data_IF_038953186513
#
_entry.id   IF_038953186513
#
_cell.length_a   1.000
_cell.length_b   1.000
_cell.length_c   1.000
_cell.angle_alpha   90.00
_cell.angle_beta   90.00
_cell.angle_gamma   90.00
#
_symmetry.space_group_name_H-M   'P 1'
#
loop_
_entity.id
_entity.type
_entity.pdbx_description
1 polymer ?
#
# COMPACT_ATOMS: atom_id res chain seq x y z
N UNK A 1 -18.69 -15.25 -28.17
CA UNK A 1 -17.33 -16.17 -27.61
C UNK A 1 -15.92 -16.15 -28.53
N UNK A 2 -15.45 -14.91 -28.08
CA UNK A 2 -14.24 -14.07 -28.85
C UNK A 2 -12.95 -14.53 -28.87
N UNK A 3 -12.77 -14.49 -30.48
CA UNK A 3 -11.62 -14.86 -31.35
C UNK A 3 -10.17 -14.46 -30.63
N UNK A 4 -9.86 -13.77 -29.40
CA UNK A 4 -8.85 -13.59 -28.83
C UNK A 4 -8.68 -15.50 -27.75
N UNK A 5 -9.74 -15.88 -27.24
CA UNK A 5 -9.40 -16.94 -26.83
C UNK A 5 -8.77 -17.66 -27.52
N UNK A 6 -8.92 -17.94 -28.70
CA UNK A 6 -8.56 -18.81 -29.66
C UNK A 6 -7.06 -18.56 -29.88
N UNK A 7 -6.46 -17.53 -30.05
CA UNK A 7 -5.63 -16.42 -29.72
C UNK A 7 -4.47 -16.77 -28.70
N UNK A 8 -4.86 -17.07 -27.50
CA UNK A 8 -4.40 -17.21 -26.09
C UNK A 8 -4.14 -18.66 -26.47
N UNK A 9 -4.84 -19.50 -26.68
CA UNK A 9 -4.71 -21.29 -26.83
C UNK A 9 -3.52 -21.82 -27.75
N UNK A 10 -3.58 -20.52 -29.02
CA UNK A 10 -2.87 -21.24 -29.85
C UNK A 10 -0.94 -20.80 -29.44
N UNK A 11 -1.50 -19.93 -28.81
CA UNK A 11 0.00 -18.95 -28.08
C UNK A 11 0.35 -20.08 -27.61
N UNK A 12 -0.04 -20.51 -26.43
CA UNK A 12 0.07 -21.30 -24.98
C UNK A 12 0.86 -23.11 -25.74
N UNK A 13 0.05 -23.28 -26.50
CA UNK A 13 0.72 -24.80 -27.92
C UNK A 13 1.77 -24.76 -28.18
N UNK A 14 1.73 -23.05 -28.99
CA UNK A 14 3.03 -22.95 -29.59
C UNK A 14 4.29 -22.84 -28.20
N UNK A 15 3.89 -22.83 -27.22
CA UNK A 15 5.58 -22.66 -26.41
C UNK A 15 5.83 -23.62 -26.00
N UNK A 16 4.99 -24.76 -25.47
CA UNK A 16 5.03 -26.51 -25.20
C UNK A 16 5.80 -26.99 -26.08
N UNK A 17 5.33 -26.73 -27.73
CA UNK A 17 6.14 -27.13 -28.70
C UNK A 17 8.03 -26.72 -28.73
N UNK A 18 8.17 -26.06 -28.92
CA UNK A 18 9.46 -24.52 -28.42
C UNK A 18 10.14 -25.26 -27.27
N UNK A 19 9.47 -25.49 -26.50
CA UNK A 19 10.25 -25.88 -25.00
C UNK A 19 10.96 -27.23 -24.91
N UNK A 20 9.62 -28.23 -25.82
CA UNK A 20 10.34 -29.18 -26.15
C UNK A 20 11.11 -30.11 -27.03
N UNK A 21 12.04 -29.29 -27.85
CA UNK A 21 12.88 -29.03 -28.97
C UNK A 21 13.87 -28.43 -28.79
N UNK A 22 14.74 -27.33 -27.50
CA UNK A 22 15.77 -27.07 -26.58
C UNK A 22 16.34 -26.06 -27.79
N UNK A 23 15.72 -25.16 -28.17
CA UNK A 23 15.79 -23.96 -29.08
C UNK A 23 15.50 -22.78 -28.88
N UNK A 24 15.90 -22.15 -28.08
CA UNK A 24 15.36 -20.48 -27.61
C UNK A 24 16.41 -19.41 -28.31
N UNK A 25 15.49 -19.00 -29.16
CA UNK A 25 15.70 -17.91 -30.00
C UNK A 25 14.71 -16.39 -29.59
N UNK A 26 15.19 -15.47 -29.69
CA UNK A 26 14.63 -14.22 -29.01
C UNK A 26 13.62 -14.02 -29.62
N UNK A 27 12.35 -13.72 -29.28
CA UNK A 27 11.35 -13.10 -29.86
C UNK A 27 10.97 -11.48 -29.14
N UNK A 28 11.17 -10.45 -30.25
CA UNK A 28 11.29 -8.99 -29.96
C UNK A 28 10.05 -8.28 -30.29
N UNK A 29 9.30 -7.68 -29.44
CA UNK A 29 8.25 -6.74 -29.32
C UNK A 29 8.39 -5.63 -30.24
N UNK A 30 7.43 -5.10 -31.00
CA UNK A 30 7.75 -4.12 -31.77
C UNK A 30 7.36 -2.92 -30.87
N UNK A 31 7.97 -1.91 -30.91
CA UNK A 31 8.14 -0.50 -30.55
C UNK A 31 7.96 0.48 -31.81
N UNK A 32 7.24 1.29 -31.86
CA UNK A 32 7.30 2.00 -32.70
C UNK A 32 7.44 3.49 -32.35
N UNK A 33 8.52 4.04 -32.19
CA UNK A 33 8.75 5.34 -32.23
C UNK A 33 9.37 6.15 -33.02
N UNK A 34 8.32 7.09 -33.61
CA UNK A 34 9.42 7.86 -34.41
C UNK A 34 10.60 8.02 -34.70
N UNK A 35 11.02 7.67 -36.18
CA UNK A 35 12.47 8.35 -36.99
C UNK A 35 13.45 7.71 -36.21
N UNK A 36 14.15 7.13 -37.47
CA UNK A 36 15.78 6.49 -38.16
C UNK A 36 16.74 5.38 -36.65
N UNK A 37 17.08 4.77 -37.84
CA UNK A 37 17.88 3.78 -37.74
C UNK A 37 19.39 4.06 -37.58
N UNK A 38 20.01 2.98 -36.53
CA UNK A 38 20.95 2.99 -36.20
C UNK A 38 21.38 2.09 -35.20
N UNK A 39 22.07 0.83 -35.55
CA UNK A 39 22.53 -0.45 -34.29
C UNK A 39 23.88 -0.58 -34.14
N UNK A 40 24.17 -0.19 -32.69
CA UNK A 40 26.10 -0.87 -32.58
C UNK A 40 26.08 -1.90 -31.42
N UNK A 41 27.41 -2.64 -31.35
CA UNK A 41 26.99 -4.11 -30.74
C UNK A 41 28.29 -3.82 -30.35
N UNK A 42 28.71 -3.74 -28.89
CA UNK A 42 29.68 -4.53 -28.02
C UNK A 42 29.89 -5.29 -27.14
N UNK A 43 29.93 -6.30 -27.03
CA UNK A 43 30.57 -7.88 -25.93
C UNK A 43 31.25 -7.36 -24.58
N UNK A 44 31.04 -8.03 -23.41
CA UNK A 44 32.07 -8.63 -23.03
C UNK A 44 32.65 -10.02 -22.78
N UNK A 45 34.33 -9.80 -23.01
CA UNK A 45 34.65 -10.81 -22.47
C UNK A 45 35.27 -10.87 -21.31
N UNK A 46 35.39 -12.58 -20.65
CA UNK A 46 36.27 -12.44 -19.19
C UNK A 46 36.05 -14.22 -19.23
N UNK A 47 37.58 -15.00 -19.34
CA UNK A 47 37.67 -16.24 -19.17
C UNK A 47 37.77 -16.60 -17.79
N UNK A 48 37.34 -18.04 -17.82
CA UNK A 48 38.47 -19.03 -16.88
C UNK A 48 38.06 -20.30 -16.70
N UNK A 49 38.70 -21.67 -16.24
CA UNK A 49 38.48 -22.83 -17.02
C UNK A 49 38.53 -24.25 -16.47
N UNK A 50 38.44 -25.19 -17.55
CA UNK A 50 38.93 -26.49 -17.20
C UNK A 50 37.98 -27.63 -16.52
N UNK A 51 37.97 -28.72 -17.22
CA UNK A 51 37.30 -30.44 -17.04
C UNK A 51 37.38 -31.13 -17.55
N UNK A 52 38.02 -32.46 -18.07
CA UNK A 52 37.96 -33.14 -19.24
C UNK A 52 36.95 -34.36 -18.72
N UNK A 53 36.37 -34.78 -19.71
CA UNK A 53 35.94 -36.10 -19.73
C UNK A 53 36.63 -37.17 -20.34
N UNK A 54 36.89 -38.67 -19.85
CA UNK A 54 37.57 -39.77 -20.45
C UNK A 54 36.40 -40.73 -20.85
N UNK A 55 36.84 -41.15 -21.72
CA UNK A 55 36.30 -42.57 -22.24
C UNK A 55 36.21 -43.95 -21.83
N UNK A 56 35.30 -44.42 -22.16
CA UNK A 56 35.51 -46.52 -21.99
C UNK A 56 34.80 -47.03 -21.37
N UNK A 57 33.91 -48.35 -21.72
CA UNK A 57 34.18 -49.05 -22.68
C UNK A 57 33.73 -50.44 -22.22
N UNK A 58 32.43 -50.81 -23.02
CA UNK A 58 32.14 -52.32 -23.52
C UNK A 58 32.15 -53.41 -22.94
N UNK A 59 31.33 -54.31 -23.10
CA UNK A 59 31.15 -55.96 -23.13
C UNK A 59 30.21 -56.69 -22.54
N UNK A 60 29.44 -56.70 -23.14
CA UNK A 60 28.66 -58.23 -23.92
C UNK A 60 28.88 -59.29 -22.83
N UNK A 61 27.80 -60.53 -22.72
CA UNK A 61 26.80 -60.90 -24.26
C UNK A 61 25.93 -61.79 -23.24
N UNK A 62 24.77 -61.73 -24.10
CA UNK A 62 23.70 -62.93 -23.88
C UNK A 62 23.13 -64.39 -22.90
N UNK A 63 22.02 -64.74 -22.88
CA UNK A 63 21.16 -65.45 -24.14
C UNK A 63 19.61 -65.69 -23.60
N UNK A 64 19.14 -64.81 -24.46
CA UNK A 64 17.89 -65.87 -25.18
C UNK A 64 16.65 -66.33 -24.04
N UNK A 65 15.53 -65.78 -24.09
CA UNK A 65 14.29 -66.29 -24.17
C UNK A 65 12.67 -65.46 -24.77
N UNK A 66 12.78 -65.71 -26.00
CA UNK A 66 11.47 -65.22 -27.14
C UNK A 66 10.21 -65.87 -26.12
N UNK A 67 9.40 -64.36 -25.45
CA UNK A 67 7.44 -64.52 -25.50
C UNK A 67 7.44 -63.57 -26.11
N UNK A 68 6.93 -63.13 -27.59
CA UNK A 68 6.03 -62.43 -27.50
C UNK A 68 5.46 -60.90 -27.20
N UNK A 69 6.14 -60.04 -27.23
CA UNK A 69 6.00 -58.90 -27.12
C UNK A 69 4.51 -58.22 -28.02
N UNK A 70 3.38 -57.99 -27.76
CA UNK A 70 2.76 -57.06 -28.19
C UNK A 70 3.01 -55.85 -28.14
N UNK A 71 3.23 -55.60 -29.94
CA UNK A 71 3.59 -53.97 -29.44
C UNK A 71 2.50 -53.23 -29.61
N UNK A 72 2.41 -52.50 -28.06
CA UNK A 72 1.16 -51.65 -28.18
C UNK A 72 1.51 -50.38 -28.86
N UNK A 73 0.24 -49.94 -29.67
CA UNK A 73 0.26 -49.12 -30.65
C UNK A 73 0.79 -47.30 -30.17
N UNK A 74 1.76 -46.65 -30.78
CA UNK A 74 2.13 -45.79 -29.58
C UNK A 74 1.02 -45.04 -29.76
N UNK A 75 0.25 -44.58 -30.21
CA UNK A 75 -1.76 -44.06 -29.84
C UNK A 75 -2.27 -44.73 -29.42
N UNK A 76 -2.04 -46.02 -28.35
CA UNK A 76 -2.85 -46.74 -27.61
C UNK A 76 -1.95 -46.04 -26.43
N UNK A 77 -0.72 -46.09 -26.33
CA UNK A 77 0.21 -45.85 -25.38
C UNK A 77 -0.38 -44.16 -24.37
N UNK A 78 -0.18 -43.58 -25.93
CA UNK A 78 -0.77 -42.14 -26.03
C UNK A 78 -2.32 -42.04 -25.30
N UNK A 79 -2.76 -43.06 -25.39
CA UNK A 79 -4.09 -42.86 -24.84
C UNK A 79 -4.49 -43.27 -23.26
N UNK A 80 -3.78 -44.12 -23.11
CA UNK A 80 -3.53 -45.32 -21.98
C UNK A 80 -3.26 -43.88 -20.96
N UNK A 81 -1.42 -42.94 -21.38
CA UNK A 81 -1.01 -42.08 -20.22
C UNK A 81 -2.37 -41.02 -20.55
N UNK A 82 -2.45 -40.38 -21.45
CA UNK A 82 -3.87 -39.30 -21.26
C UNK A 82 -5.07 -39.87 -20.09
N UNK A 83 -5.38 -41.16 -20.27
CA UNK A 83 -6.51 -41.73 -19.30
C UNK A 83 -5.75 -41.52 -18.04
N UNK A 84 -5.01 -42.23 -17.60
CA UNK A 84 -4.08 -41.96 -16.63
C UNK A 84 -4.12 -40.42 -16.01
N UNK A 85 -3.88 -39.64 -16.85
CA UNK A 85 -3.42 -37.92 -16.73
C UNK A 85 -4.62 -37.75 -16.15
N UNK A 86 -5.80 -37.76 -16.93
CA UNK A 86 -7.17 -37.87 -16.52
C UNK A 86 -7.87 -38.50 -15.25
N UNK A 87 -7.53 -39.35 -14.67
CA UNK A 87 -7.66 -40.31 -14.29
C UNK A 87 -7.28 -39.07 -12.76
N UNK A 88 -5.70 -39.37 -12.16
CA UNK A 88 -5.23 -38.61 -11.51
C UNK A 88 -5.46 -37.27 -11.68
N UNK A 89 -5.72 -36.17 -12.62
CA UNK A 89 -6.07 -35.01 -12.40
C UNK A 89 -7.52 -34.74 -11.60
N UNK A 90 -8.78 -35.80 -11.84
CA UNK A 90 -9.98 -35.87 -11.81
C UNK A 90 -9.52 -36.84 -9.92
N UNK A 91 -8.83 -37.03 -9.44
CA UNK A 91 -8.70 -37.79 -8.40
C UNK A 91 -8.16 -36.57 -7.35
N UNK A 92 -6.94 -36.21 -7.70
CA UNK A 92 -6.67 -35.25 -7.45
C UNK A 92 -7.30 -33.82 -6.98
N UNK A 93 -8.30 -33.23 -7.82
CA UNK A 93 -8.88 -32.04 -7.76
C UNK A 93 -10.07 -33.18 -6.98
N UNK A 94 -10.79 -34.51 -7.14
CA UNK A 94 -11.94 -34.80 -5.73
C UNK A 94 -10.82 -34.43 -4.21
N UNK A 95 -9.83 -35.05 -4.57
CA UNK A 95 -8.97 -35.23 -3.11
C UNK A 95 -8.83 -33.31 -2.37
N UNK A 96 -8.42 -32.48 -3.41
CA UNK A 96 -8.20 -31.01 -2.97
C UNK A 96 -9.45 -30.68 -3.03
N UNK A 97 -10.92 -31.01 -3.23
CA UNK A 97 -12.25 -30.22 -3.46
C UNK A 97 -12.97 -31.48 -2.03
N UNK A 98 -12.38 -32.27 -1.36
CA UNK A 98 -13.25 -33.11 -0.45
C UNK A 98 -11.99 -32.52 0.81
N UNK A 99 -10.76 -32.55 0.94
CA UNK A 99 -9.98 -31.43 1.58
C UNK A 99 -10.31 -30.08 1.85
N UNK A 100 -11.15 -29.45 0.75
CA UNK A 100 -11.44 -27.66 0.72
C UNK A 100 -13.07 -28.07 1.13
N UNK A 101 -13.52 -28.99 1.76
CA UNK A 101 -15.27 -29.41 1.68
C UNK A 101 -15.53 -30.69 2.95
N UNK A 102 -15.03 -30.51 3.83
CA UNK A 102 -15.50 -31.25 4.85
C UNK A 102 -14.59 -31.08 6.45
N UNK A 103 -14.86 -29.90 6.79
CA UNK A 103 -14.12 -29.61 8.56
C UNK A 103 -14.87 -28.49 9.00
N UNK A 104 -15.13 -27.28 8.46
CA UNK A 104 -15.52 -26.38 8.56
C UNK A 104 -16.84 -25.23 8.66
N UNK A 105 -17.56 -26.05 7.87
CA UNK A 105 -18.90 -25.35 7.15
C UNK A 105 -20.07 -26.04 8.27
N UNK A 106 -19.72 -27.10 8.90
CA UNK A 106 -21.18 -28.15 9.23
C UNK A 106 -20.88 -27.86 10.92
N UNK A 107 -19.76 -27.55 11.06
CA UNK A 107 -19.60 -27.48 12.79
C UNK A 107 -19.97 -25.67 13.25
N UNK A 108 -19.83 -25.25 12.60
CA UNK A 108 -20.04 -23.74 11.87
C UNK A 108 -21.79 -23.63 12.64
N UNK A 109 -22.44 -24.36 11.66
CA UNK A 109 -23.79 -24.06 11.21
C UNK A 109 -24.41 -24.73 12.55
N UNK A 110 -24.20 -25.61 13.71
CA UNK A 110 -24.74 -25.84 14.83
C UNK A 110 -24.21 -25.11 16.35
N UNK A 111 -23.39 -24.19 15.86
CA UNK A 111 -23.15 -23.40 17.34
C UNK A 111 -23.63 -21.71 17.34
N UNK A 112 -24.98 -21.90 18.15
CA UNK A 112 -25.20 -20.59 19.15
C UNK A 112 -25.68 -19.56 17.63
N UNK A 113 -26.97 -19.47 17.55
CA UNK A 113 -27.69 -17.95 17.33
C UNK A 113 -27.47 -16.84 18.38
N UNK A 114 -26.22 -17.22 19.12
CA UNK A 114 -25.96 -15.50 19.27
C UNK A 114 -25.06 -15.00 18.99
N UNK A 115 -24.77 -13.51 18.05
CA UNK A 115 -23.62 -12.71 17.63
C UNK A 115 -22.33 -12.47 18.69
N UNK A 116 -21.18 -13.58 18.29
CA UNK A 116 -20.41 -13.23 19.38
C UNK A 116 -20.09 -11.77 19.02
N UNK A 117 -20.94 -11.04 20.11
CA UNK A 117 -20.24 -9.64 20.01
C UNK A 117 -18.44 -9.65 20.50
N UNK A 118 -17.97 -9.65 19.42
CA UNK A 118 -16.10 -9.20 20.11
C UNK A 118 -16.07 -7.70 20.43
N UNK A 119 -15.50 -8.11 21.67
CA UNK A 119 -15.56 -6.32 22.28
C UNK A 119 -14.79 -5.56 21.68
N UNK A 120 -15.32 -4.16 21.28
CA UNK A 120 -14.85 -3.20 20.95
C UNK A 120 -13.54 -2.62 21.46
N UNK A 121 -12.53 -2.47 20.02
CA UNK A 121 -10.89 -2.09 20.65
C UNK A 121 -10.63 -1.08 20.01
N UNK A 122 -11.28 -0.08 20.63
CA UNK A 122 -11.37 1.55 20.58
C UNK A 122 -10.22 2.04 19.99
N UNK A 123 -9.83 2.94 19.11
CA UNK A 123 -8.51 3.70 18.56
C UNK A 123 -8.71 5.01 18.76
N UNK A 124 -7.80 5.53 19.27
CA UNK A 124 -7.45 7.03 19.78
C UNK A 124 -7.26 8.15 18.48
N UNK A 125 -7.86 8.72 17.45
CA UNK A 125 -7.07 9.23 16.40
C UNK A 125 -5.92 10.63 16.68
N UNK A 126 -5.30 10.26 16.13
CA UNK A 126 -4.04 11.70 16.08
C UNK A 126 -3.37 11.79 14.84
N UNK A 127 -3.97 13.21 14.46
CA UNK A 127 -3.61 14.37 13.13
C UNK A 127 -1.48 14.87 13.61
N UNK A 128 -1.17 14.66 12.80
CA UNK A 128 0.09 15.66 12.78
C UNK A 128 -0.52 17.11 12.67
N UNK A 129 0.01 18.07 12.50
CA UNK A 129 -0.32 19.86 12.21
C UNK A 129 0.75 20.65 12.91
N UNK A 130 0.81 21.60 11.08
CA UNK A 130 1.51 22.75 11.50
C UNK A 130 0.39 23.63 12.15
N UNK A 131 0.99 25.35 12.73
CA UNK A 131 -0.31 25.88 12.79
C UNK A 131 -0.44 27.03 11.90
N UNK A 132 0.00 26.52 10.95
CA UNK A 132 -0.23 27.63 9.47
C UNK A 132 -1.80 27.73 8.82
N UNK A 133 -2.16 28.48 8.75
CA UNK A 133 -3.60 28.41 7.97
C UNK A 133 -3.84 27.60 6.91
N UNK A 134 -3.00 27.07 6.39
CA UNK A 134 -3.30 25.64 5.44
C UNK A 134 -3.48 24.24 5.97
N UNK A 135 -2.55 24.06 7.02
CA UNK A 135 -2.92 22.68 7.99
C UNK A 135 -4.14 23.06 8.98
N UNK A 136 -4.40 24.50 9.51
CA UNK A 136 -5.40 24.45 10.14
C UNK A 136 -7.13 24.30 9.34
N UNK A 137 -7.01 24.69 8.44
CA UNK A 137 -8.45 24.23 7.92
C UNK A 137 -8.58 23.07 7.72
N UNK A 138 -7.76 22.23 7.10
CA UNK A 138 -7.70 20.67 6.83
C UNK A 138 -8.25 20.07 7.89
N UNK A 139 -7.56 20.62 9.54
CA UNK A 139 -7.84 19.90 10.83
C UNK A 139 -9.37 19.90 11.21
N UNK A 140 -9.55 21.52 10.60
CA UNK A 140 -11.11 21.27 10.99
C UNK A 140 -12.08 20.68 10.27
N UNK A 141 -11.80 20.45 9.05
CA UNK A 141 -12.71 19.67 8.08
C UNK A 141 -12.57 18.31 8.69
N UNK A 142 -11.38 17.66 8.84
CA UNK A 142 -11.08 16.06 9.40
C UNK A 142 -11.76 16.47 10.76
N UNK A 143 -11.53 17.15 11.63
CA UNK A 143 -11.97 17.28 12.90
C UNK A 143 -13.68 17.04 13.05
N UNK A 144 -14.47 18.07 11.73
CA UNK A 144 -15.86 17.69 11.71
C UNK A 144 -16.08 16.37 11.69
N UNK A 145 -15.56 15.17 10.51
CA UNK A 145 -16.05 13.87 9.81
C UNK A 145 -15.86 13.06 10.81
N UNK A 146 -14.72 13.43 11.67
CA UNK A 146 -14.22 12.94 12.54
C UNK A 146 -15.57 12.52 14.35
N UNK A 147 -16.00 13.72 14.43
CA UNK A 147 -17.10 13.70 15.15
C UNK A 147 -18.04 13.16 14.55
N UNK A 148 -18.85 12.81 13.63
CA UNK A 148 -20.11 13.02 13.04
C UNK A 148 -19.67 10.87 12.78
N UNK A 149 -18.71 10.60 12.73
CA UNK A 149 -18.20 9.24 12.00
C UNK A 149 -18.12 8.47 13.38
N UNK A 150 -17.34 9.16 14.77
CA UNK A 150 -17.25 8.35 16.16
C UNK A 150 -18.26 7.54 16.24
N UNK A 151 -19.87 7.92 16.14
CA UNK A 151 -20.46 7.74 17.23
C UNK A 151 -21.80 6.64 16.37
N UNK A 152 -21.30 6.48 15.11
CA UNK A 152 -22.20 5.90 14.29
C UNK A 152 -21.57 4.44 14.26
N UNK A 153 -22.75 3.41 13.95
CA UNK A 153 -22.68 2.37 14.37
C UNK A 153 -21.03 1.43 13.12
N UNK A 154 -20.67 0.45 14.44
CA UNK A 154 -19.44 0.16 13.33
C UNK A 154 -18.19 1.13 13.77
N UNK A 155 -18.32 1.82 14.17
CA UNK A 155 -17.48 2.91 14.18
C UNK A 155 -16.63 2.31 15.88
N UNK A 156 -15.13 2.14 15.73
CA UNK A 156 -14.30 2.08 17.25
C UNK A 156 -13.27 3.20 17.04
N UNK A 157 -13.70 4.33 16.46
CA UNK A 157 -13.19 5.69 17.02
C UNK A 157 -13.16 5.77 18.24
N UNK A 158 -12.39 6.49 19.33
CA UNK A 158 -12.24 6.85 20.61
C UNK A 158 -11.94 8.06 20.88
N UNK A 159 -10.81 8.65 21.77
CA UNK A 159 -10.62 10.05 21.55
C UNK A 159 -9.79 10.61 20.23
N UNK A 160 -9.86 11.76 20.11
CA UNK A 160 -8.83 12.14 19.17
C UNK A 160 -7.88 13.85 19.59
N UNK A 161 -7.09 13.23 18.95
CA UNK A 161 -5.99 14.83 19.49
C UNK A 161 -4.86 14.85 17.99
N UNK A 162 -5.03 16.65 18.00
CA UNK A 162 -4.41 17.57 17.40
C UNK A 162 -3.10 17.20 17.57
N UNK A 163 -1.54 16.46 17.14
CA UNK A 163 -0.51 16.51 17.95
C UNK A 163 0.31 17.61 16.85
N UNK A 164 0.29 19.08 17.69
CA UNK A 164 0.93 20.41 16.73
C UNK A 164 2.17 20.43 17.29
N UNK A 165 3.02 20.14 15.99
CA UNK A 165 4.53 20.22 15.93
C UNK A 165 4.97 21.39 15.77
N UNK A 166 4.35 22.74 15.80
CA UNK A 166 5.26 23.77 15.55
C UNK A 166 5.73 24.15 16.71
N UNK A 167 5.26 24.10 17.92
CA UNK A 167 6.42 24.59 19.30
C UNK A 167 5.60 25.33 20.04
N UNK A 168 4.24 25.75 19.70
CA UNK A 168 3.39 26.98 20.08
C UNK A 168 1.58 26.62 20.20
N UNK A 169 0.93 26.98 21.09
CA UNK A 169 -0.34 26.80 21.29
C UNK A 169 -0.84 27.84 20.24
N UNK A 170 -2.17 27.64 19.34
CA UNK A 170 -3.10 28.31 18.40
C UNK A 170 -4.28 28.13 18.89
N UNK A 171 -5.21 29.12 18.31
CA UNK A 171 -6.78 29.42 18.55
C UNK A 171 -7.57 28.42 18.00
N UNK A 172 -7.26 26.86 17.40
CA UNK A 172 -7.66 25.56 17.22
C UNK A 172 -7.84 25.01 18.63
N UNK A 173 -6.95 25.27 19.59
CA UNK A 173 -7.00 24.44 20.62
C UNK A 173 -8.39 24.64 22.15
N UNK A 174 -9.18 25.33 21.25
CA UNK A 174 -10.47 25.67 22.10
C UNK A 174 -11.19 25.25 21.20
N UNK A 175 -11.09 24.35 19.61
CA UNK A 175 -11.88 23.59 19.28
C UNK A 175 -11.52 21.82 18.99
N UNK A 176 -10.15 22.05 18.83
CA UNK A 176 -9.67 20.41 18.63
C UNK A 176 -8.87 20.17 20.05
N UNK A 177 -9.14 19.42 20.28
CA UNK A 177 -8.06 18.48 21.57
C UNK A 177 -6.73 18.37 20.82
N UNK A 178 -5.83 19.41 21.28
CA UNK A 178 -4.54 19.44 20.91
C UNK A 178 -3.43 19.16 22.24
N UNK A 179 -2.50 18.54 21.73
CA UNK A 179 -0.86 18.31 22.24
C UNK A 179 0.24 19.52 21.18
N UNK A 180 0.70 20.56 21.73
CA UNK A 180 1.71 21.22 21.55
C UNK A 180 2.93 20.58 21.87
N UNK A 181 3.70 20.17 21.00
CA UNK A 181 4.98 19.60 20.69
C UNK A 181 5.94 20.70 20.82
N UNK A 182 7.28 20.25 21.34
CA UNK A 182 8.72 21.18 21.28
C UNK A 182 8.77 20.73 19.33
N UNK A 183 9.05 21.67 18.69
CA UNK A 183 10.03 21.36 17.37
C UNK A 183 11.70 20.68 17.76
N UNK A 184 12.31 20.01 16.68
CA UNK A 184 13.09 19.74 16.70
C UNK A 184 14.16 21.60 16.71
N UNK A 185 15.30 21.23 17.44
CA UNK A 185 16.22 21.94 17.19
C UNK A 185 16.36 23.00 16.28
N UNK A 186 16.76 24.05 16.00
CA UNK A 186 16.86 24.99 15.32
C UNK A 186 17.55 24.45 13.86
N UNK A 187 17.59 24.29 12.61
CA UNK A 187 18.29 23.65 11.72
C UNK A 187 18.44 22.21 11.99
N UNK A 188 18.02 21.49 12.75
CA UNK A 188 18.10 19.62 13.05
C UNK A 188 17.11 18.88 11.56
N UNK A 189 15.85 20.05 11.43
CA UNK A 189 15.20 19.54 10.02
C UNK A 189 15.90 19.49 9.02
N UNK A 190 17.10 20.34 8.71
CA UNK A 190 17.40 20.67 7.65
C UNK A 190 16.64 21.36 6.31
N UNK A 191 15.39 22.20 6.30
CA UNK A 191 14.36 22.83 6.13
C UNK A 191 12.89 21.68 5.57
N UNK A 192 13.25 19.96 6.24
CA UNK A 192 12.24 19.43 5.84
C UNK A 192 11.59 18.93 7.25
N UNK A 193 10.67 20.03 7.07
CA UNK A 193 9.84 19.99 8.82
C UNK A 193 8.69 18.87 8.41
N UNK A 194 9.13 17.65 7.68
CA UNK A 194 8.11 16.66 8.15
C UNK A 194 9.24 15.75 8.98
N UNK A 195 9.88 16.38 8.99
CA UNK A 195 11.30 15.50 10.55
C UNK A 195 10.52 15.31 11.99
N UNK A 196 9.86 16.62 12.68
CA UNK A 196 9.21 17.13 13.68
C UNK A 196 8.10 16.54 13.85
N UNK A 197 7.24 15.32 12.85
CA UNK A 197 6.55 14.71 12.97
C UNK A 197 6.89 13.47 14.06
N UNK A 198 7.92 12.65 13.44
CA UNK A 198 8.23 11.81 14.90
C UNK A 198 8.85 11.78 15.72
N UNK A 199 9.51 12.93 16.08
CA UNK A 199 9.82 13.67 17.35
C UNK A 199 8.49 14.42 18.42
N UNK A 200 7.46 14.77 17.07
CA UNK A 200 6.11 14.97 18.16
C UNK A 200 5.06 13.83 18.25
N UNK A 201 5.77 12.85 17.50
CA UNK A 201 5.03 11.18 18.68
C UNK A 201 5.53 11.03 19.28
N UNK A 202 6.52 11.12 19.70
CA UNK A 202 7.66 10.75 20.77
C UNK A 202 7.02 11.15 22.10
N UNK A 203 7.25 12.84 22.11
CA UNK A 203 6.70 13.51 22.91
C UNK A 203 5.59 13.11 23.14
N UNK A 204 4.54 12.90 22.59
CA UNK A 204 3.08 13.18 22.67
C UNK A 204 2.85 11.42 23.35
N UNK A 205 2.87 10.53 22.70
CA UNK A 205 3.64 9.52 23.81
C UNK A 205 3.56 9.16 24.85
N UNK A 206 4.89 10.10 25.16
CA UNK A 206 5.32 10.06 26.89
C UNK A 206 4.52 10.66 27.77
N UNK A 207 3.76 12.14 27.08
CA UNK A 207 3.08 13.04 28.23
C UNK A 207 1.91 13.12 28.19
N UNK A 208 0.93 13.04 26.77
CA UNK A 208 -0.32 12.73 26.96
C UNK A 208 -1.26 11.62 27.46
N UNK A 209 -2.09 11.84 28.26
CA UNK A 209 -2.89 10.75 28.69
C UNK A 209 -3.58 10.30 27.59
N UNK A 210 -3.16 8.66 27.05
CA UNK A 210 -4.13 8.21 25.60
C UNK A 210 -5.03 7.01 26.39
N UNK A 211 -6.17 7.03 26.50
CA UNK A 211 -6.94 5.97 27.01
C UNK A 211 -6.98 4.67 26.40
N UNK A 212 -7.16 5.03 24.99
CA UNK A 212 -7.30 3.65 23.97
C UNK A 212 -5.85 2.88 24.05
N UNK A 213 -6.09 1.92 23.56
CA UNK A 213 -4.61 0.62 23.39
C UNK A 213 -4.08 0.76 22.06
N UNK A 214 -5.01 1.49 21.34
CA UNK A 214 -4.57 1.29 19.56
C UNK A 214 -4.60 2.96 19.23
N UNK A 215 -3.50 3.51 18.62
CA UNK A 215 -3.39 4.47 17.64
C UNK A 215 -3.82 4.14 15.96
N UNK A 216 -4.82 5.28 15.68
CA UNK A 216 -5.02 5.62 14.27
C UNK A 216 -3.77 7.13 13.67
N UNK A 217 -2.68 6.69 13.38
CA UNK A 217 -1.89 7.95 12.92
C UNK A 217 -2.55 8.38 11.81
N UNK A 218 -3.25 9.79 11.47
CA UNK A 218 -3.95 10.22 10.83
C UNK A 218 -3.18 11.99 9.98
N UNK A 219 -3.99 12.47 8.63
CA UNK A 219 -2.88 13.64 8.03
C UNK A 219 -4.37 14.20 8.19
N UNK A 220 -4.30 15.69 8.48
CA UNK A 220 -5.20 16.98 8.13
C UNK A 220 -5.88 16.74 7.04
N UNK A 221 -5.39 16.66 5.59
CA UNK A 221 -5.59 16.05 4.39
C UNK A 221 -6.75 14.53 4.17
N UNK A 222 -7.24 14.32 5.41
CA UNK A 222 -7.98 12.92 5.62
C UNK A 222 -8.97 13.40 5.79
N UNK A 223 -10.56 13.13 5.10
CA UNK A 223 -11.98 12.96 5.23
C UNK A 223 -12.30 11.56 5.69
N UNK A 224 -13.10 11.27 6.64
CA UNK A 224 -13.79 9.98 7.11
C UNK A 224 -15.39 10.30 6.12
N UNK A 225 -15.26 9.51 5.55
CA UNK A 225 -16.47 8.71 4.63
C UNK A 225 -17.44 7.82 5.43
N UNK A 226 -16.65 6.78 6.27
CA UNK A 226 -17.70 6.24 6.90
C UNK A 226 -17.47 5.52 8.46
N UNK A 227 -17.99 5.42 9.20
CA UNK A 227 -17.72 4.50 10.57
C UNK A 227 -16.42 3.81 10.23
N UNK A 228 -15.24 4.20 10.79
CA UNK A 228 -14.05 3.33 10.68
C UNK A 228 -14.03 2.04 12.10
N UNK A 229 -13.96 0.99 12.04
CA UNK A 229 -13.26 -0.10 12.86
C UNK A 229 -12.22 -0.20 13.07
N UNK A 230 -11.40 -0.78 13.98
CA UNK A 230 -10.29 -1.23 14.02
C UNK A 230 -9.70 -2.14 13.24
N UNK A 231 -8.93 -1.78 11.85
CA UNK A 231 -8.23 -2.79 10.79
C UNK A 231 -7.11 -3.66 11.49
N UNK A 232 -6.83 -3.15 12.33
CA UNK A 232 -5.53 -4.29 13.01
C UNK A 232 -5.95 -5.15 13.35
N UNK A 233 -4.79 -6.06 14.16
CA UNK A 233 -5.10 -7.59 14.67
C UNK A 233 -4.09 -7.69 15.22
N UNK A 234 -3.89 -7.88 16.93
CA UNK A 234 -2.77 -7.97 18.04
C UNK A 234 -1.87 -7.13 17.72
N UNK A 235 -0.92 -7.76 17.30
CA UNK A 235 0.32 -6.97 17.12
C UNK A 235 0.60 -6.78 15.79
N UNK A 236 -0.17 -7.18 14.89
CA UNK A 236 -0.50 -7.09 12.97
C UNK A 236 -1.33 -5.75 13.08
N UNK A 237 -0.08 -4.48 12.97
CA UNK A 237 -1.05 -3.02 12.31
C UNK A 237 -1.75 -3.01 11.50
N UNK A 238 -2.12 -1.92 11.10
CA UNK A 238 -2.80 -1.92 9.55
C UNK A 238 -2.63 -0.68 9.40
N UNK A 239 -2.39 -0.87 7.51
CA UNK A 239 -1.47 0.36 7.05
C UNK A 239 -1.79 0.36 5.38
N UNK A 240 -2.22 1.36 4.98
CA UNK A 240 -2.60 1.59 3.59
C UNK A 240 -0.78 1.09 2.48
N UNK A 241 -0.89 0.59 1.74
CA UNK A 241 0.20 0.02 1.00
C UNK A 241 0.40 1.76 0.22
N UNK A 242 1.21 2.11 0.20
CA UNK A 242 2.05 3.16 -0.88
C UNK A 242 2.50 2.19 -2.41
N UNK A 243 2.27 2.56 -3.38
CA UNK A 243 2.79 2.25 -4.81
C UNK A 243 3.98 3.17 -4.92
N UNK A 244 4.72 3.97 -4.24
CA UNK A 244 5.70 4.52 -4.34
C UNK A 244 6.58 4.19 -3.24
N UNK A 245 6.27 3.95 -2.66
CA UNK A 245 7.13 3.24 -1.60
C UNK A 245 7.50 1.74 -2.16
N UNK A 246 8.83 1.50 -2.43
CA UNK A 246 9.31 0.72 -2.94
C UNK A 246 10.99 -0.15 -2.06
N UNK A 247 10.73 -0.72 -0.95
CA UNK A 247 11.73 -0.67 -0.38
C UNK A 247 12.86 -1.43 -1.32
N UNK A 248 12.53 -3.02 -2.17
CA UNK A 248 13.41 -3.67 -2.78
C UNK A 248 13.66 -3.48 -3.67
N UNK A 249 13.01 -2.04 -4.66
CA UNK A 249 14.14 -0.98 -5.31
C UNK A 249 15.07 -0.51 -5.12
N UNK A 250 14.86 0.00 -3.96
CA UNK A 250 15.73 0.90 -3.38
C UNK A 250 16.95 -0.20 -2.24
N UNK A 251 17.13 -1.24 -2.25
CA UNK A 251 17.56 -2.58 -1.70
C UNK A 251 18.96 -1.50 -0.87
N UNK A 252 20.16 -1.35 -1.71
CA UNK A 252 21.24 -1.40 -1.44
C UNK A 252 21.05 0.38 -0.40
N UNK A 253 20.23 1.35 -0.77
CA UNK A 253 19.99 2.39 0.17
C UNK A 253 19.51 1.96 1.43
N UNK A 254 18.40 1.03 1.27
CA UNK A 254 17.72 0.54 2.77
C UNK A 254 18.70 -0.41 3.41
N UNK A 255 19.44 -0.83 2.84
CA UNK A 255 20.31 -1.97 3.87
C UNK A 255 21.77 -0.67 4.72
N UNK A 256 21.69 0.50 4.45
CA UNK A 256 22.26 1.12 5.03
C UNK A 256 21.43 1.74 6.68
N UNK A 257 20.05 1.28 6.57
CA UNK A 257 19.78 1.57 7.89
C UNK A 257 18.89 0.72 8.08
N UNK A 258 18.88 -0.86 7.35
CA UNK A 258 17.99 -1.94 7.37
C UNK A 258 19.57 -3.13 7.35
N UNK A 259 20.54 -3.86 8.78
CA UNK A 259 21.12 -3.92 7.90
C UNK A 259 21.03 -5.52 8.06
N UNK A 260 21.29 -6.62 7.14
CA UNK A 260 21.52 -7.75 6.81
C UNK A 260 21.23 -8.66 8.31
N UNK A 261 21.80 -8.57 8.99
CA UNK A 261 21.22 -9.17 10.50
C UNK A 261 20.03 -8.85 10.86
N UNK A 262 19.67 -7.98 11.04
CA UNK A 262 17.74 -7.47 11.11
C UNK A 262 16.57 -8.20 9.92
N UNK A 263 17.25 -8.79 8.67
CA UNK A 263 16.49 -10.00 8.21
C UNK A 263 16.61 -9.42 6.83
N UNK A 264 15.81 -9.76 5.49
CA UNK A 264 15.53 -9.59 4.28
C UNK A 264 15.15 -8.17 4.07
N UNK A 265 15.01 -7.36 3.15
CA UNK A 265 14.66 -5.92 2.86
C UNK A 265 13.17 -6.11 2.43
N UNK A 266 12.52 -7.38 2.18
CA UNK A 266 11.21 -7.43 2.07
C UNK A 266 10.09 -7.78 3.51
N UNK A 267 10.90 -7.61 4.72
CA UNK A 267 10.09 -7.11 5.50
C UNK A 267 10.25 -5.57 5.76
N UNK A 268 10.68 -4.68 5.28
CA UNK A 268 10.32 -3.43 5.46
C UNK A 268 9.31 -3.29 4.25
N UNK A 269 7.75 -3.03 4.75
CA UNK A 269 7.20 -2.96 4.28
C UNK A 269 6.77 -1.75 3.62
N UNK A 270 6.01 -1.89 1.48
CA UNK A 270 5.66 -0.74 1.29
C UNK A 270 4.22 0.48 2.13
N UNK A 271 5.08 0.80 2.87
CA UNK A 271 3.74 1.69 3.37
C UNK A 271 4.44 3.44 4.30
N UNK A 272 3.85 4.00 4.68
CA UNK A 272 4.12 5.39 5.89
C UNK A 272 3.50 5.16 6.90
N UNK A 273 3.59 6.26 7.84
CA UNK A 273 3.11 6.32 8.85
C UNK A 273 1.38 6.49 8.89
N UNK A 274 0.80 7.24 8.34
CA UNK A 274 -0.24 7.30 7.80
C UNK A 274 -0.93 7.06 6.42
N UNK A 275 -2.41 6.48 6.55
CA UNK A 275 -2.74 5.97 7.82
C UNK A 275 -2.45 4.50 8.31
N UNK A 276 -2.54 4.61 9.45
CA UNK A 276 -1.87 3.11 9.71
C UNK A 276 -2.95 3.08 11.32
N UNK A 277 -3.42 2.27 12.06
CA UNK A 277 -3.73 1.43 13.21
C UNK A 277 -2.96 0.50 13.59
N UNK A 278 -2.17 0.89 14.89
CA UNK A 278 -0.91 0.71 15.97
C UNK A 278 -1.01 0.27 16.99
N UNK A 279 -1.08 -0.84 17.75
CA UNK A 279 -1.20 -0.87 19.31
C UNK A 279 -0.20 0.34 19.97
N UNK A 280 -0.57 1.27 20.85
CA UNK A 280 -0.14 2.56 21.30
C UNK A 280 1.18 1.90 21.94
N UNK A 281 1.27 0.39 22.26
CA UNK A 281 2.86 -0.02 22.46
C UNK A 281 3.32 -0.06 22.12
N UNK A 282 3.21 -0.85 20.74
CA UNK A 282 4.10 -1.27 19.55
C UNK A 282 4.92 0.53 19.13
N UNK A 283 3.78 1.18 18.96
CA UNK A 283 4.57 2.83 18.40
C UNK A 283 5.34 3.42 19.45
N UNK A 284 4.97 3.54 20.54
CA UNK A 284 5.78 3.48 21.89
C UNK A 284 7.40 3.33 21.56
N UNK A 285 7.66 2.34 21.21
CA UNK A 285 8.92 1.28 20.68
C UNK A 285 9.34 2.41 19.51
N UNK A 286 8.46 1.96 18.30
CA UNK A 286 9.05 2.30 17.07
C UNK A 286 9.14 4.02 17.04
N UNK A 287 8.60 4.78 17.80
CA UNK A 287 8.32 6.22 17.30
C UNK A 287 10.05 6.85 17.63
N UNK A 288 10.82 6.19 18.63
CA UNK A 288 12.05 6.87 18.61
C UNK A 288 12.92 6.25 17.47
N UNK A 289 12.63 5.13 17.61
CA UNK A 289 13.81 4.50 15.95
C UNK A 289 13.35 5.43 14.86
N UNK A 290 12.11 5.61 14.74
CA UNK A 290 11.77 6.21 13.59
C UNK A 290 12.11 7.91 13.17
N UNK A 291 12.02 8.48 14.39
CA UNK A 291 12.96 9.83 14.40
C UNK A 291 13.78 9.47 13.98
N UNK A 292 15.35 8.64 14.65
CA UNK A 292 16.72 8.44 14.10
C UNK A 292 16.46 8.36 13.11
N UNK A 293 16.12 6.97 12.62
CA UNK A 293 16.09 6.73 11.27
C UNK A 293 15.80 7.80 10.05
N UNK A 294 14.85 8.62 10.56
CA UNK A 294 14.27 9.42 9.19
C UNK A 294 15.82 10.51 9.30
N UNK A 295 16.12 10.85 10.18
CA UNK A 295 17.66 11.69 10.65
C UNK A 295 18.18 11.20 10.21
N UNK A 296 18.85 10.37 10.32
CA UNK A 296 19.91 9.47 9.50
C UNK A 296 19.54 9.34 7.69
N UNK A 297 18.63 9.03 7.51
CA UNK A 297 18.33 9.13 5.68
C UNK A 297 18.64 10.50 4.99
N UNK A 298 18.33 11.85 6.46
CA UNK A 298 17.90 13.27 5.72
C UNK A 298 19.33 13.47 5.79
N UNK A 299 20.53 12.57 6.58
CA UNK A 299 21.89 12.81 6.77
C UNK A 299 22.25 12.24 5.31
N UNK A 300 21.94 11.27 4.96
CA UNK A 300 22.50 10.27 3.82
C UNK A 300 22.24 11.32 2.67
N UNK A 301 23.40 11.35 1.75
CA UNK A 301 22.92 12.34 0.47
C UNK A 301 22.26 11.47 -0.36
N UNK A 302 22.36 10.19 -0.75
CA UNK A 302 21.97 9.40 -1.53
C UNK A 302 20.63 9.04 -1.58
N UNK A 303 20.26 8.99 0.21
CA UNK A 303 18.36 8.37 1.09
C UNK A 303 18.16 9.77 0.55
N UNK A 304 18.81 11.15 0.79
CA UNK A 304 17.80 12.08 1.04
C UNK A 304 17.04 13.06 -0.84
N UNK A 305 18.58 12.06 -1.33
CA UNK A 305 18.01 12.98 -2.71
C UNK A 305 17.07 11.45 -3.42
N UNK A 306 16.59 10.52 -3.43
CA UNK A 306 16.17 9.91 -3.90
C UNK A 306 15.12 9.35 -2.84
N UNK A 307 14.86 9.70 -2.20
CA UNK A 307 13.90 9.53 -1.37
C UNK A 307 12.85 10.97 -0.95
N UNK A 308 13.93 12.28 -1.28
CA UNK A 308 12.97 13.18 -0.71
C UNK A 308 11.91 13.37 -0.02
N UNK A 309 10.62 13.72 -0.50
CA UNK A 309 9.70 13.97 0.36
C UNK A 309 9.24 12.94 1.24
N UNK A 310 9.22 11.53 0.41
CA UNK A 310 8.68 10.71 1.34
C UNK A 310 9.94 9.96 2.12
N UNK A 311 10.47 10.53 2.24
CA UNK A 311 11.75 10.06 3.27
C UNK A 311 11.50 9.76 4.83
N UNK A 312 10.41 10.65 5.11
CA UNK A 312 9.80 10.16 6.82
C UNK A 312 9.20 8.77 6.61
N UNK A 313 8.19 8.54 5.77
CA UNK A 313 7.96 7.66 5.27
C UNK A 313 8.27 6.39 5.19
N UNK A 314 9.62 6.22 4.50
CA UNK A 314 10.65 5.22 4.56
C UNK A 314 11.26 4.68 5.55
N UNK A 315 11.81 6.02 6.67
CA UNK A 315 12.16 5.92 8.07
C UNK A 315 10.95 5.62 9.19
N UNK A 316 9.81 5.56 9.02
CA UNK A 316 8.59 4.87 9.45
C UNK A 316 8.56 3.45 9.03
N UNK A 317 8.71 2.90 7.73
CA UNK A 317 8.70 1.54 7.75
C UNK A 317 9.77 1.06 7.84
N UNK A 318 11.37 1.36 8.06
CA UNK A 318 12.56 0.99 8.21
C UNK A 318 12.38 0.85 9.67
N UNK A 319 11.88 1.29 10.69
CA UNK A 319 11.91 1.62 12.07
C UNK A 319 11.23 0.37 12.22
N UNK A 320 9.52 0.21 12.03
CA UNK A 320 9.00 -1.01 11.85
C UNK A 320 9.68 -2.04 11.76
N UNK A 321 10.17 -2.26 10.65
CA UNK A 321 11.09 -3.73 10.51
C UNK A 321 11.97 -3.86 11.63
N UNK A 322 12.56 -2.72 11.60
CA UNK A 322 13.84 -3.20 12.72
C UNK A 322 13.08 -3.23 14.33
N UNK A 323 11.95 -3.00 14.66
CA UNK A 323 11.32 -3.86 15.68
C UNK A 323 10.27 -4.89 15.25
N UNK A 324 10.87 -5.67 14.51
CA UNK A 324 10.21 -6.76 13.86
C UNK A 324 8.46 -6.41 13.93
N UNK A 325 8.01 -5.41 13.39
CA UNK A 325 6.55 -5.17 12.96
C UNK A 325 5.89 -5.64 12.25
N UNK A 326 4.99 -5.94 11.14
CA UNK A 326 5.17 -6.36 9.96
C UNK A 326 3.33 -5.91 9.72
N UNK A 327 3.01 -5.06 8.83
CA UNK A 327 1.29 -4.64 8.58
C UNK A 327 0.56 -5.59 7.91
N UNK A 328 -0.97 -5.46 8.17
CA UNK A 328 -1.51 -5.91 7.63
C UNK A 328 -1.99 -5.01 6.28
N UNK A 329 -1.62 -5.20 4.99
CA UNK A 329 -2.31 -4.00 3.96
C UNK A 329 -3.54 -3.57 3.67
N UNK A 330 -4.07 -2.89 3.68
CA UNK A 330 -4.99 -2.42 3.39
C UNK A 330 -5.55 -1.52 2.36
N UNK A 331 -5.73 -1.90 1.27
CA UNK A 331 -6.04 -1.30 -0.31
C UNK A 331 -7.31 -0.70 0.13
N UNK A 332 -8.23 -0.80 0.81
CA UNK A 332 -9.51 -0.76 1.21
C UNK A 332 -9.69 0.40 2.54
N UNK A 333 -8.20 0.88 3.02
CA UNK A 333 -8.17 1.57 4.27
C UNK A 333 -8.48 3.37 3.54
N UNK A 334 -7.81 3.91 2.39
CA UNK A 334 -8.43 5.29 1.97
C UNK A 334 -8.28 4.97 0.45
N UNK A 335 -8.93 6.12 0.05
CA UNK A 335 -8.78 6.81 -1.88
C UNK A 335 -7.79 7.69 -2.16
N UNK A 336 -7.48 8.28 -3.23
CA UNK A 336 -6.95 8.70 -3.37
C UNK A 336 -7.33 9.54 -4.71
N UNK A 337 -8.20 10.63 -5.01
CA UNK A 337 -8.62 11.35 -6.08
C UNK A 337 -7.78 12.13 -6.45
N UNK A 338 -7.46 12.48 -7.97
CA UNK A 338 -8.30 11.85 -8.72
C UNK A 338 -8.79 10.65 -9.19
N UNK A 339 -7.54 10.18 -8.92
CA UNK A 339 -7.07 8.84 -9.22
C UNK A 339 -7.69 7.64 -8.91
N UNK A 340 -8.85 7.13 -7.88
CA UNK A 340 -9.41 6.49 -7.13
C UNK A 340 -10.85 6.81 -7.55
N UNK A 341 -11.68 6.55 -8.61
CA UNK A 341 -12.82 6.74 -9.41
C UNK A 341 -13.95 6.81 -8.36
N UNK A 342 -14.01 5.63 -7.62
CA UNK A 342 -15.09 5.65 -6.13
C UNK A 342 -14.74 5.44 -5.03
N UNK A 343 -15.32 6.04 -4.27
CA UNK A 343 -15.38 5.71 -2.61
C UNK A 343 -15.36 4.30 -1.94
N UNK A 344 -16.32 3.49 -2.67
CA UNK A 344 -16.91 1.92 -2.98
C UNK A 344 -17.03 1.66 -1.34
N UNK A 345 -16.06 0.53 -0.91
CA UNK A 345 -15.82 0.36 0.55
C UNK A 345 -14.87 1.28 1.21
N UNK A 346 -13.93 2.04 1.10
CA UNK A 346 -13.15 2.65 1.72
C UNK A 346 -13.68 3.61 2.60
N UNK A 347 -12.54 3.96 4.10
CA UNK A 347 -13.03 4.42 5.24
C UNK A 347 -12.56 5.95 4.85
N UNK A 348 -11.59 6.12 4.37
CA UNK A 348 -11.35 7.34 4.40
C UNK A 348 -10.71 8.05 2.78
N UNK A 349 -11.09 9.26 2.97
CA UNK A 349 -10.68 10.17 1.14
C UNK A 349 -9.51 10.85 1.87
N UNK A 350 -8.04 10.79 1.21
CA UNK A 350 -6.89 11.72 1.21
C UNK A 350 -6.41 12.40 0.00
N UNK A 351 -7.00 13.79 -0.09
CA UNK A 351 -7.41 14.58 -0.55
C UNK A 351 -5.80 15.33 -1.22
N UNK A 352 -5.02 14.79 -1.12
CA UNK A 352 -3.43 15.10 -1.52
C UNK A 352 -3.30 15.66 -2.92
N UNK A 353 -4.22 14.92 -3.93
CA UNK A 353 -3.35 15.22 -5.25
C UNK A 353 -4.97 16.82 -5.78
N UNK A 354 -4.25 17.41 -6.82
CA UNK A 354 -5.31 18.55 -7.53
C UNK A 354 -6.39 17.64 -8.37
N UNK A 355 -7.54 18.39 -8.26
CA UNK A 355 -8.77 17.61 -8.91
C UNK A 355 -8.75 18.71 -10.22
N UNK A 356 -8.25 18.32 -11.42
CA UNK A 356 -8.41 19.61 -12.41
C UNK A 356 -9.31 18.98 -13.86
N UNK A 357 -9.92 19.34 -13.97
CA UNK A 357 -10.67 19.20 -15.28
C UNK A 357 -11.62 20.28 -15.94
N UNK A 358 -11.85 19.77 -17.36
CA UNK A 358 -12.29 20.61 -18.14
C UNK A 358 -14.24 20.82 -18.10
N UNK A 359 -14.73 21.49 -18.24
CA UNK A 359 -16.28 21.53 -18.08
C UNK A 359 -16.60 20.60 -18.82
N UNK A 360 -16.48 19.37 -19.80
CA UNK A 360 -16.89 18.56 -20.05
C UNK A 360 -16.66 17.38 -18.96
N UNK A 361 -16.29 17.60 -17.73
CA UNK A 361 -15.43 16.08 -16.84
C UNK A 361 -14.27 15.56 -17.49
N UNK A 362 -13.46 15.61 -18.22
CA UNK A 362 -12.31 15.49 -18.73
C UNK A 362 -10.59 15.84 -17.89
N UNK A 363 -10.08 15.02 -17.31
CA UNK A 363 -9.20 15.36 -16.40
C UNK A 363 -7.55 15.93 -16.81
N UNK A 364 -7.70 17.29 -16.24
CA UNK A 364 -6.34 18.16 -17.02
C UNK A 364 -4.93 17.69 -16.31
N UNK A 365 -4.46 16.65 -16.50
CA UNK A 365 -2.78 16.10 -16.10
C UNK A 365 -2.61 18.04 -16.09
N UNK A 366 -1.71 17.58 -14.91
CA UNK A 366 -0.33 18.78 -14.48
C UNK A 366 -0.62 20.30 -14.94
N UNK A 367 -2.14 20.48 -15.69
CA UNK A 367 -2.52 21.84 -15.86
C UNK A 367 -3.69 22.29 -15.24
N UNK A 368 -3.80 23.23 -14.75
CA UNK A 368 -5.05 23.98 -14.03
C UNK A 368 -6.26 23.43 -15.16
N UNK A 369 -7.08 23.64 -14.56
CA UNK A 369 -8.80 23.06 -14.89
C UNK A 369 -9.63 24.13 -15.37
N UNK A 370 -10.58 23.98 -16.29
CA UNK A 370 -11.87 24.99 -16.19
C UNK A 370 -12.57 25.09 -14.75
N UNK A 371 -12.70 23.21 -14.18
CA UNK A 371 -13.05 23.40 -12.46
C UNK A 371 -11.90 22.91 -12.02
N UNK A 372 -11.63 23.00 -10.82
CA UNK A 372 -10.39 23.03 -9.94
C UNK A 372 -10.79 22.83 -8.50
N UNK A 373 -10.92 21.86 -7.57
CA UNK A 373 -10.16 22.09 -6.34
C UNK A 373 -9.18 21.27 -5.85
N UNK A 374 -8.23 22.25 -5.89
CA UNK A 374 -6.63 21.50 -5.05
C UNK A 374 -6.44 22.31 -3.34
N UNK A 375 -6.40 21.58 -3.07
CA UNK A 375 -6.33 22.57 -1.11
C UNK A 375 -5.00 23.44 -1.65
N UNK A 376 -3.83 23.23 -2.54
CA UNK A 376 -2.67 24.42 -2.52
C UNK A 376 -2.83 24.96 -3.28
N UNK A 377 -4.38 25.83 -3.64
CA UNK A 377 -5.30 27.18 -3.92
C UNK A 377 -5.34 27.48 -2.19
N UNK A 378 -5.88 27.14 -1.35
CA UNK A 378 -5.87 27.38 -0.31
C UNK A 378 -4.79 27.49 1.04
N UNK A 379 -3.07 27.76 0.63
CA UNK A 379 -1.98 28.16 1.21
C UNK A 379 -2.54 28.98 2.33
N UNK A 380 -3.13 30.19 2.26
CA UNK A 380 -3.11 31.53 3.12
C UNK A 380 -4.43 31.65 3.48
N UNK A 381 -5.13 30.50 3.88
CA UNK A 381 -6.71 30.79 4.59
C UNK A 381 -7.70 29.34 4.09
N UNK A 382 -8.73 29.40 4.41
CA UNK A 382 -9.67 28.33 4.49
C UNK A 382 -10.21 28.67 2.79
N UNK A 383 -11.01 27.24 1.87
CA UNK A 383 -11.16 27.48 1.17
C UNK A 383 -12.62 28.16 1.43
N UNK A 384 -13.19 29.19 0.38
CA UNK A 384 -14.76 29.65 0.78
C UNK A 384 -16.09 28.41 1.09
N UNK A 385 -16.79 29.18 1.56
CA UNK A 385 -17.67 27.97 1.94
C UNK A 385 -18.94 27.75 0.47
N UNK A 386 -19.57 26.85 -0.08
CA UNK A 386 -20.12 26.42 -1.54
C UNK A 386 -19.62 26.32 -2.27
N UNK A 387 -18.10 25.52 -2.38
CA UNK A 387 -17.37 25.41 -3.73
C UNK A 387 -18.74 24.72 -4.67
N UNK A 388 -17.90 25.15 -5.75
CA UNK A 388 -19.18 24.65 -7.14
C UNK A 388 -18.29 23.05 -7.49
N UNK A 389 -19.71 22.24 -7.00
CA UNK A 389 -19.45 21.30 -7.52
C UNK A 389 -18.77 20.89 -9.07
N UNK A 390 -18.18 19.49 -9.39
CA UNK A 390 -17.51 19.69 -10.19
C UNK A 390 -18.55 18.99 -11.58
N UNK A 391 -17.97 19.10 -13.02
CA UNK A 391 -19.37 19.12 -13.83
C UNK A 391 -19.19 17.42 -14.16
N UNK A 392 -20.41 17.44 -14.61
CA UNK A 392 -20.54 16.18 -15.32
C UNK A 392 -19.74 15.08 -15.86
N UNK A 393 -19.53 13.90 -15.43
CA UNK A 393 -18.49 12.62 -16.42
C UNK A 393 -17.62 12.79 -15.18
N UNK A 394 -17.20 13.62 -13.98
CA UNK A 394 -16.08 13.60 -12.95
C UNK A 394 -16.57 12.59 -12.14
N UNK A 395 -15.44 11.53 -11.93
CA UNK A 395 -15.56 10.61 -10.59
C UNK A 395 -16.29 11.30 -9.21
N UNK A 396 -17.29 10.11 -8.51
CA UNK A 396 -18.08 10.01 -7.46
C UNK A 396 -17.05 10.21 -6.19
N UNK A 397 -15.87 9.61 -6.47
CA UNK A 397 -14.32 10.04 -5.15
C UNK A 397 -14.46 11.47 -5.08
N UNK A 398 -14.13 12.19 -6.69
CA UNK A 398 -13.64 13.93 -6.72
C UNK A 398 -15.24 14.53 -6.29
N UNK A 399 -16.52 14.06 -6.56
CA UNK A 399 -17.50 14.95 -6.09
C UNK A 399 -18.17 14.68 -4.86
N UNK A 400 -17.56 12.90 -3.84
CA UNK A 400 -18.14 13.11 -2.72
C UNK A 400 -17.23 14.17 -2.24
N UNK A 401 -15.69 13.81 -2.07
CA UNK A 401 -14.84 15.13 -1.82
C UNK A 401 -15.31 16.80 -1.58
N UNK A 402 -15.71 17.44 -2.35
CA UNK A 402 -16.25 18.45 -2.71
C UNK A 402 -17.54 18.39 -2.08
N UNK A 403 -18.33 17.49 -2.02
CA UNK A 403 -19.66 17.62 -1.11
C UNK A 403 -19.41 17.66 0.26
N UNK A 404 -18.45 16.84 0.78
CA UNK A 404 -18.13 16.62 2.18
C UNK A 404 -17.06 18.01 2.86
N UNK A 405 -16.55 18.49 1.90
CA UNK A 405 -16.06 20.03 2.01
C UNK A 405 -16.97 20.51 1.69
N UNK A 406 -17.87 20.97 1.32
CA UNK A 406 -19.24 21.94 1.46
C UNK A 406 -19.84 21.75 2.08
N UNK A 407 -20.11 20.34 2.83
CA UNK A 407 -21.09 20.27 4.30
C UNK A 407 -20.23 20.65 5.52
N UNK A 408 -18.71 20.64 5.77
CA UNK A 408 -17.79 20.70 6.54
C UNK A 408 -17.98 22.40 7.02
N UNK A 409 -17.37 22.54 5.74
CA UNK A 409 -17.48 24.56 5.46
C UNK A 409 -18.60 24.93 6.00
N UNK A 410 -19.85 24.65 5.66
CA UNK A 410 -21.13 25.28 5.96
C UNK A 410 -21.83 25.09 7.14
N UNK A 411 -21.14 24.09 7.93
CA UNK A 411 -21.37 24.34 9.71
C UNK A 411 -20.52 24.02 10.61
N UNK A 412 -19.40 24.08 10.37
CA UNK A 412 -18.28 24.89 11.27
C UNK A 412 -18.80 26.19 11.33
N UNK A 413 -18.56 26.77 12.81
CA UNK A 413 -18.68 27.94 13.41
C UNK A 413 -17.34 29.14 12.62
N UNK A 414 -17.69 30.19 12.40
CA UNK A 414 -16.26 30.84 12.22
C UNK A 414 -15.40 30.76 11.26
N UNK A 415 -16.05 29.88 10.31
CA UNK A 415 -14.92 29.04 9.09
C UNK A 415 -14.31 30.48 7.99
N UNK A 416 -15.49 31.92 8.01
CA UNK A 416 -15.18 32.84 6.82
C UNK A 416 -13.73 33.82 8.06
N UNK A 417 -13.80 33.46 9.18
CA UNK A 417 -13.47 34.89 10.00
C UNK A 417 -11.81 34.44 10.74
#
# INVERSE_FOLDING_TARGET
MSVVLVAILNGILRMELELMHGKLSPFRFPVVVNGGVGVELVSPLVMFPTGKREQGGSESLEIIGRKNMVKASPCLLVLISLGFFLATYNLVTMIIHNQRGESSRDLIEKRSQDPVVLPKRPFHVAVTAMDDPYTKWQCRIMYYWYKKMKDMEGSEMGGFTRVLHSGRADDLMEEIPTFVADPLPAGADRGYIVLNRPWAFVQWLEKAKIEEEYILMAEPDHIFVKPLPNLSRGNYPAAFSFFYITPLKYEKIIRKFYPEEKGPVAHVDPIGNSPVIIKKSLLERIAPTWMNVSMNMKDDQEADHTFGWVLEMYGYAVASALHGVQHILRKDFMIQPPFDLMVGKTYIIHYTYGCDYTLKGELTYGTVGEWRFDKRTYLRGPPPRNLSLPPPGVPESVVTLVQKVNEATANIPGWDS
#
